data_IF_336817561204
#
_entry.id   IF_336817561204
#
_cell.length_a   1.000
_cell.length_b   1.000
_cell.length_c   1.000
_cell.angle_alpha   90.00
_cell.angle_beta   90.00
_cell.angle_gamma   90.00
#
_symmetry.space_group_name_H-M   'P 1'
#
loop_
_entity.id
_entity.type
_entity.pdbx_description
1 polymer ?
#
# COMPACT_ATOMS: atom_id res chain seq x y z
N UNK A 1 17.50 7.69 4.51
CA UNK A 1 16.65 8.40 3.66
C UNK A 1 16.46 9.79 3.49
N UNK A 2 16.40 10.57 2.74
CA UNK A 2 15.96 12.32 2.81
C UNK A 2 15.45 12.99 1.63
N UNK A 3 14.10 13.26 1.57
CA UNK A 3 13.63 13.74 0.68
C UNK A 3 13.40 15.63 0.59
N UNK A 4 14.36 16.02 -0.22
CA UNK A 4 14.44 17.11 -0.55
C UNK A 4 13.23 17.93 -1.86
N UNK A 5 12.26 17.54 -1.28
CA UNK A 5 11.25 17.94 -2.82
C UNK A 5 11.57 17.30 -4.05
N UNK A 6 10.68 17.69 -5.51
CA UNK A 6 10.69 17.24 -6.93
C UNK A 6 10.49 18.24 -7.48
N UNK A 7 10.92 18.50 -8.68
CA UNK A 7 10.76 19.29 -9.48
C UNK A 7 9.52 19.54 -10.19
N UNK A 8 8.63 18.67 -10.09
CA UNK A 8 7.40 18.45 -10.28
C UNK A 8 6.03 18.53 -8.76
N UNK A 9 6.54 18.73 -7.66
CA UNK A 9 5.98 19.13 -6.46
C UNK A 9 6.48 20.13 -5.62
N UNK A 10 5.56 21.20 -5.14
CA UNK A 10 6.29 22.24 -4.38
C UNK A 10 5.45 21.77 -2.87
N UNK A 11 6.47 21.42 -2.37
CA UNK A 11 6.34 20.91 -0.92
C UNK A 11 6.97 22.32 -0.05
N UNK A 12 6.34 22.78 0.81
CA UNK A 12 6.47 23.77 2.22
C UNK A 12 7.25 22.81 2.90
N UNK A 13 7.93 23.94 3.85
CA UNK A 13 9.20 23.21 4.48
C UNK A 13 8.84 22.52 5.61
N UNK A 14 7.46 23.16 6.06
CA UNK A 14 6.66 22.16 7.10
C UNK A 14 6.36 20.71 6.50
N UNK A 15 5.70 20.29 5.26
CA UNK A 15 5.83 19.07 4.61
C UNK A 15 6.78 18.38 4.46
N UNK A 16 8.01 18.68 3.54
CA UNK A 16 9.38 18.33 3.73
C UNK A 16 10.00 17.62 5.10
N UNK A 17 9.82 18.38 6.17
CA UNK A 17 9.97 18.17 7.74
C UNK A 17 9.43 17.27 8.07
N UNK A 18 8.05 17.26 7.72
CA UNK A 18 6.93 15.83 8.62
C UNK A 18 7.46 14.29 7.42
N UNK A 19 7.68 14.48 6.03
CA UNK A 19 7.67 13.57 5.88
C UNK A 19 9.48 12.90 5.73
N UNK A 20 10.07 13.50 6.27
CA UNK A 20 11.86 13.34 6.58
C UNK A 20 11.37 13.02 8.13
N UNK A 21 10.73 13.65 8.83
CA UNK A 21 10.72 13.05 10.08
C UNK A 21 9.85 11.51 10.40
N UNK A 22 8.89 10.75 9.34
CA UNK A 22 8.14 9.68 9.37
C UNK A 22 9.18 9.03 8.86
N UNK A 23 9.71 9.02 7.59
CA UNK A 23 11.18 8.32 7.40
C UNK A 23 12.01 7.86 8.39
N UNK A 24 12.49 9.13 8.87
CA UNK A 24 13.44 8.80 10.14
C UNK A 24 12.74 7.97 11.17
N UNK A 25 11.99 8.27 11.92
CA UNK A 25 11.19 7.16 12.47
C UNK A 25 10.81 6.20 12.05
N UNK A 26 10.47 5.64 10.70
CA UNK A 26 9.83 4.40 10.28
C UNK A 26 8.83 4.53 10.61
N UNK A 27 7.84 5.64 11.41
CA UNK A 27 6.53 5.58 11.42
C UNK A 27 5.43 6.49 10.02
N UNK A 28 4.18 5.55 9.73
CA UNK A 28 3.53 5.76 8.72
C UNK A 28 3.13 7.43 9.16
N UNK A 29 3.59 8.10 8.04
CA UNK A 29 2.77 9.48 7.84
C UNK A 29 1.16 9.62 7.28
N UNK A 30 0.65 10.35 8.30
CA UNK A 30 -1.26 10.48 7.98
C UNK A 30 -1.23 11.94 7.31
N UNK A 31 -1.44 11.86 5.79
CA UNK A 31 -1.72 13.11 5.61
C UNK A 31 -3.49 13.73 5.14
N UNK A 32 -3.43 14.70 5.50
CA UNK A 32 -4.92 15.32 5.43
C UNK A 32 -4.91 16.80 4.65
N UNK A 33 -6.01 16.94 3.97
CA UNK A 33 -6.34 18.34 2.96
C UNK A 33 -7.35 17.77 2.16
N UNK A 34 -7.96 19.54 1.89
CA UNK A 34 -9.02 18.95 0.69
C UNK A 34 -8.61 18.05 -0.74
N UNK A 35 -9.58 17.53 -1.04
CA UNK A 35 -9.48 16.72 -2.22
C UNK A 35 -8.47 18.09 -3.32
N UNK A 36 -8.26 17.39 -4.34
CA UNK A 36 -7.19 17.92 -4.73
C UNK A 36 -5.51 18.60 -4.25
N UNK A 37 -5.48 18.46 -3.39
CA UNK A 37 -4.12 19.30 -2.48
C UNK A 37 -3.22 18.37 -3.14
N UNK A 38 -3.01 17.37 -3.61
CA UNK A 38 -1.63 16.81 -4.42
C UNK A 38 -1.08 15.60 -3.40
N UNK A 39 -2.00 15.37 -2.07
CA UNK A 39 -1.98 13.83 -1.59
C UNK A 39 -1.09 12.72 -1.95
N UNK A 40 -2.31 12.15 -2.87
CA UNK A 40 -1.41 11.00 -4.13
C UNK A 40 0.03 11.29 -4.67
N UNK A 41 -0.38 12.73 -5.03
CA UNK A 41 1.08 13.46 -5.72
C UNK A 41 2.45 12.84 -5.00
N UNK A 42 1.69 13.46 -3.70
CA UNK A 42 3.65 13.68 -2.70
C UNK A 42 4.19 12.52 -2.28
N UNK A 43 3.11 10.91 -2.34
CA UNK A 43 3.64 9.93 -2.63
C UNK A 43 4.24 9.04 -3.43
N UNK A 44 3.53 9.50 -4.69
CA UNK A 44 4.66 9.58 -6.13
C UNK A 44 6.19 10.19 -6.53
N UNK A 45 6.24 11.30 -5.78
CA UNK A 45 7.22 12.08 -5.80
C UNK A 45 8.20 11.35 -4.52
N UNK A 46 7.57 11.45 -3.43
CA UNK A 46 8.55 10.43 -2.58
C UNK A 46 9.26 9.36 -2.67
N UNK A 47 8.62 8.61 -3.43
CA UNK A 47 8.66 7.17 -4.24
C UNK A 47 9.49 7.50 -4.95
N UNK A 48 9.98 8.04 -6.03
CA UNK A 48 10.57 8.39 -7.48
C UNK A 48 11.71 9.66 -6.31
N UNK A 49 11.75 10.31 -5.80
CA UNK A 49 12.62 11.30 -5.35
C UNK A 49 14.15 10.03 -4.24
N UNK A 50 13.04 9.20 -3.53
CA UNK A 50 14.10 8.02 -2.73
C UNK A 50 14.49 7.30 -4.07
N UNK A 51 13.89 6.50 -5.20
CA UNK A 51 13.98 5.72 -5.81
C UNK A 51 13.56 4.29 -5.38
N UNK A 52 12.50 4.78 -4.87
CA UNK A 52 11.30 3.81 -4.22
C UNK A 52 10.67 2.99 -4.84
N UNK A 53 10.45 1.57 -4.83
CA UNK A 53 8.69 1.02 -5.63
C UNK A 53 7.68 1.97 -4.64
N UNK A 54 6.72 2.02 -5.46
CA UNK A 54 5.52 2.57 -5.09
C UNK A 54 4.75 1.24 -5.47
N UNK A 55 3.76 1.11 -4.06
CA UNK A 55 2.71 0.39 -4.52
C UNK A 55 1.50 1.51 -3.88
N UNK A 56 0.52 1.40 -4.09
CA UNK A 56 -1.13 2.33 -4.51
C UNK A 56 -2.07 1.42 -3.83
N UNK A 57 -2.43 1.42 -2.56
CA UNK A 57 -3.98 1.04 -2.15
C UNK A 57 -4.64 1.62 -2.05
N UNK A 58 -6.08 1.78 -3.35
CA UNK A 58 -6.96 2.49 -2.98
C UNK A 58 -8.22 1.87 -1.92
N UNK A 59 -8.65 2.36 -1.40
CA UNK A 59 -9.69 2.21 -0.41
C UNK A 59 -11.09 2.34 -0.64
N UNK A 60 -12.29 1.58 -0.66
CA UNK A 60 -13.21 2.06 -0.79
C UNK A 60 -14.17 1.34 0.81
N UNK A 61 -15.72 1.30 0.19
CA UNK A 61 -16.27 1.47 1.83
C UNK A 61 -16.77 0.25 1.53
N UNK A 62 -16.18 -0.70 0.93
CA UNK A 62 -16.19 -2.25 1.67
C UNK A 62 -14.53 -2.84 1.71
N UNK A 63 -13.97 -2.00 1.74
CA UNK A 63 -12.30 -2.79 1.65
C UNK A 63 -12.31 -2.72 3.38
N UNK A 64 -11.75 -4.45 3.49
CA UNK A 64 -11.56 -4.89 4.88
C UNK A 64 -9.81 -4.39 5.12
N UNK A 65 -9.28 -4.44 6.07
CA UNK A 65 -7.76 -4.45 6.16
C UNK A 65 -7.57 -6.35 6.15
N UNK A 66 -7.98 -7.05 6.27
CA UNK A 66 -8.02 -8.53 5.86
C UNK A 66 -7.44 -8.43 4.31
N UNK A 67 -7.99 -7.68 3.74
CA UNK A 67 -7.45 -7.53 2.11
C UNK A 67 -6.20 -7.17 1.54
N UNK A 68 -5.86 -6.39 2.62
CA UNK A 68 -4.35 -5.72 2.34
C UNK A 68 -3.81 -6.69 2.57
N UNK A 69 -3.67 -7.96 3.97
CA UNK A 69 -2.87 -9.17 4.23
C UNK A 69 -3.28 -9.87 2.92
N UNK A 70 -4.40 -10.45 2.97
CA UNK A 70 -4.66 -11.95 1.61
C UNK A 70 -6.01 -12.09 1.78
N UNK A 71 -6.29 -12.82 0.45
CA UNK A 71 -7.59 -13.01 0.19
C UNK A 71 -7.94 -14.79 0.19
N UNK A 72 -8.33 -15.30 0.71
CA UNK A 72 -8.24 -17.07 0.13
C UNK A 72 -9.38 -17.39 -0.97
N UNK A 73 -8.74 -17.77 -2.38
CA UNK A 73 -9.66 -18.02 -3.33
C UNK A 73 -10.41 -19.53 -3.53
N UNK A 74 -11.55 -19.62 -2.45
CA UNK A 74 -12.12 -20.55 -2.19
C UNK A 74 -12.30 -21.02 -3.50
N UNK A 75 -12.88 -20.28 -4.57
CA UNK A 75 -13.84 -20.28 -5.71
C UNK A 75 -12.32 -21.61 -6.83
N UNK A 76 -11.37 -20.69 -6.76
CA UNK A 76 -9.96 -21.60 -7.41
C UNK A 76 -10.20 -22.66 -7.01
N UNK A 77 -10.21 -22.91 -5.63
CA UNK A 77 -9.77 -24.43 -5.30
C UNK A 77 -10.77 -25.26 -5.04
N UNK A 78 -11.87 -25.02 -4.99
CA UNK A 78 -13.06 -25.76 -5.35
C UNK A 78 -13.18 -26.45 -6.92
N UNK A 79 -12.59 -25.14 -8.03
CA UNK A 79 -12.67 -25.95 -8.67
C UNK A 79 -12.22 -26.80 -9.35
N UNK A 80 -10.65 -26.87 -8.81
CA UNK A 80 -9.08 -27.56 -8.60
C UNK A 80 -9.92 -28.94 -8.12
N UNK A 81 -10.14 -28.77 -7.20
CA UNK A 81 -10.46 -30.40 -6.45
C UNK A 81 -11.71 -31.00 -7.12
N UNK A 82 -12.48 -30.22 -7.63
CA UNK A 82 -13.42 -31.20 -8.56
C UNK A 82 -12.49 -31.77 -9.92
N UNK A 83 -11.72 -31.39 -10.10
CA UNK A 83 -10.94 -31.77 -11.29
C UNK A 83 -9.78 -32.82 -10.69
N UNK A 84 -9.61 -33.06 -9.67
CA UNK A 84 -8.23 -33.78 -8.83
C UNK A 84 -6.87 -33.20 -8.90
N UNK A 85 -7.21 -31.75 -9.15
CA UNK A 85 -5.74 -31.50 -9.21
C UNK A 85 -5.09 -31.35 -7.97
N UNK A 86 -3.18 -32.06 -8.08
CA UNK A 86 -2.70 -31.97 -6.86
C UNK A 86 -2.73 -31.16 -5.85
N UNK A 87 -2.66 -29.67 -6.88
CA UNK A 87 -2.66 -28.02 -5.87
C UNK A 87 -3.26 -28.12 -4.73
N UNK A 88 -4.27 -28.49 -4.93
CA UNK A 88 -5.45 -28.73 -3.72
C UNK A 88 -4.83 -28.95 -2.27
N UNK A 89 -3.87 -29.65 -2.29
CA UNK A 89 -3.18 -30.15 -0.60
C UNK A 89 -2.43 -28.60 -0.59
N UNK A 90 -1.75 -27.90 -1.26
CA UNK A 90 -1.40 -26.95 -0.82
C UNK A 90 -2.20 -25.55 -0.47
N UNK A 91 -2.08 -24.90 0.53
CA UNK A 91 -3.43 -23.86 0.80
C UNK A 91 -2.63 -22.67 0.40
N UNK A 92 -1.47 -22.89 0.21
CA UNK A 92 -0.66 -21.51 -0.74
C UNK A 92 -1.26 -20.95 -1.61
N UNK A 93 -1.36 -22.25 -2.35
CA UNK A 93 -1.66 -21.96 -3.75
C UNK A 93 -2.84 -21.18 -4.52
N UNK A 94 -3.47 -21.10 -3.29
CA UNK A 94 -4.99 -20.03 -2.77
C UNK A 94 -5.11 -19.06 -2.31
N UNK A 95 -4.36 -18.24 -1.82
CA UNK A 95 -3.58 -16.93 -1.26
C UNK A 95 -3.12 -16.01 -2.38
N UNK A 96 -3.92 -15.20 -2.28
CA UNK A 96 -4.09 -13.70 -3.24
C UNK A 96 -3.29 -12.63 -1.93
N UNK A 97 -2.18 -12.35 -2.09
CA UNK A 97 -1.34 -11.01 -1.58
C UNK A 97 -1.94 -10.25 -1.55
N UNK A 98 -2.29 -9.55 -0.54
CA UNK A 98 -2.74 -7.99 -0.53
C UNK A 98 -1.24 -7.26 -0.58
N UNK A 99 -2.00 -5.79 -0.90
CA UNK A 99 -1.33 -4.53 -0.42
C UNK A 99 -0.33 -4.54 0.62
N UNK A 100 -0.51 -4.54 1.70
CA UNK A 100 0.00 -4.72 2.53
C UNK A 100 0.90 -5.71 2.84
N UNK A 101 0.57 -6.93 2.35
CA UNK A 101 1.78 -8.47 2.80
C UNK A 101 3.07 -7.85 1.63
N UNK A 102 2.57 -7.58 0.40
CA UNK A 102 3.79 -6.95 -0.66
C UNK A 102 4.77 -6.13 -0.61
N UNK A 103 4.09 -5.17 0.78
CA UNK A 103 4.59 -3.89 1.62
C UNK A 103 5.81 -4.64 2.91
N UNK A 104 4.60 -5.22 3.16
CA UNK A 104 5.96 -5.92 4.64
C UNK A 104 6.53 -6.99 4.13
N UNK A 105 6.12 -8.07 2.91
CA UNK A 105 7.41 -8.84 2.72
C UNK A 105 8.28 -8.68 1.42
N UNK A 106 8.34 -7.23 1.10
CA UNK A 106 9.33 -6.72 0.43
C UNK A 106 10.86 -6.92 1.04
N UNK A 107 11.55 -7.44 -0.03
CA UNK A 107 13.30 -7.14 0.28
C UNK A 107 13.57 -5.95 0.58
N UNK A 108 12.92 -5.07 -0.42
CA UNK A 108 13.57 -3.56 -0.14
C UNK A 108 12.92 -2.81 0.40
N UNK A 109 13.05 -1.66 0.81
CA UNK A 109 12.36 -0.55 1.38
C UNK A 109 11.23 -0.07 0.16
N UNK A 110 10.15 0.16 0.08
CA UNK A 110 8.94 0.61 -0.59
C UNK A 110 7.97 1.73 0.23
N UNK A 111 7.88 2.66 -0.34
CA UNK A 111 6.74 3.77 -0.03
C UNK A 111 5.00 2.87 -0.35
N UNK A 112 4.32 2.82 0.39
CA UNK A 112 2.91 2.31 0.54
C UNK A 112 1.72 3.72 0.13
N UNK A 113 1.26 3.90 -0.69
CA UNK A 113 0.18 5.15 -0.35
C UNK A 113 -0.95 3.91 -0.08
N UNK A 114 -1.49 4.43 1.20
CA UNK A 114 -3.31 3.89 1.20
C UNK A 114 -3.92 5.27 1.18
N UNK A 115 -4.69 5.06 -0.34
CA UNK A 115 -5.60 6.12 -0.14
C UNK A 115 -7.07 6.34 -0.06
N UNK A 116 -7.65 7.58 0.46
CA UNK A 116 -9.05 7.18 0.74
C UNK A 116 -9.01 6.48 1.72
N UNK A 117 -8.06 6.41 3.09
CA UNK A 117 -8.52 5.33 4.39
C UNK A 117 -9.50 6.21 4.93
N UNK A 118 -9.87 6.97 4.79
CA UNK A 118 -11.49 7.58 5.35
C UNK A 118 -12.40 7.33 5.27
N UNK A 119 -12.49 5.93 4.05
CA UNK A 119 -13.71 5.23 3.41
C UNK A 119 -13.46 4.10 3.94
N UNK A 120 -12.20 3.71 4.73
CA UNK A 120 -12.39 2.33 5.19
C UNK A 120 -13.30 1.96 6.44
N UNK A 121 -13.90 0.56 6.00
CA UNK A 121 -14.76 0.03 7.56
C UNK A 121 -13.70 -0.09 8.60
N UNK A 122 -14.54 0.14 9.66
CA UNK A 122 -14.34 0.17 11.20
C UNK A 122 -14.21 -0.95 11.51
N UNK A 123 -15.06 -1.97 11.47
CA UNK A 123 -15.56 -2.77 11.77
C UNK A 123 -14.56 -4.53 11.39
#
# INVERSE_FOLDING_TARGET
MRFKGSEAYVSTDDLTLAVNAAITLQRPLLVKGEPGTGKTMLAVEVAKALGLPLLEWHIKSTTKAQQGLYEYDAVSRLRDSQLGDPRVHEIRNYIVRGMLWQAFTSETPIVLLIDEIDKADIE
#
